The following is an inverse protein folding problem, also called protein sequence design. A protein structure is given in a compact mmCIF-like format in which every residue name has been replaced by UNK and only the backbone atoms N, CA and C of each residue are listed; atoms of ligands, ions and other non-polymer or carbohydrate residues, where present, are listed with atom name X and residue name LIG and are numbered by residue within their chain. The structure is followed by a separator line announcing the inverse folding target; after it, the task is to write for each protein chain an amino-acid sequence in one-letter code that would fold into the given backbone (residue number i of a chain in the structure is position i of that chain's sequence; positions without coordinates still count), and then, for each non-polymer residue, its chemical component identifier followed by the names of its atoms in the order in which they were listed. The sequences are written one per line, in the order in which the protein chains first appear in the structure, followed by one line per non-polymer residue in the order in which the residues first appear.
data_IF_330613425426
#
_entry.id   IF_330613425426
#
_cell.length_a   1.000
_cell.length_b   1.000
_cell.length_c   1.000
_cell.angle_alpha   90.00
_cell.angle_beta   90.00
_cell.angle_gamma   90.00
#
_symmetry.space_group_name_H-M   'P 1'
#
loop_
_entity.id
_entity.type
_entity.pdbx_description
1 polymer ?
#
# COMPACT_ATOMS: atom_id res chain seq x y z
N UNK A 1 -22.37 4.78 -6.74
CA UNK A 1 -23.36 3.99 -7.46
C UNK A 1 -23.18 2.50 -7.60
N UNK A 2 -24.93 1.93 -7.20
CA UNK A 2 -24.82 0.13 -7.35
C UNK A 2 -24.14 -0.16 -5.83
N UNK A 3 -24.40 -0.43 -4.65
CA UNK A 3 -24.57 -1.50 -4.02
C UNK A 3 -24.98 -2.61 -4.62
N UNK A 4 -23.46 -3.47 -5.12
CA UNK A 4 -23.86 -5.03 -5.59
C UNK A 4 -24.75 -6.17 -4.23
N UNK A 5 -25.97 -5.78 -4.29
CA UNK A 5 -26.68 -6.95 -3.57
C UNK A 5 -26.77 -8.42 -4.64
N UNK A 6 -25.47 -8.43 -3.79
CA UNK A 6 -25.04 -10.08 -4.21
C UNK A 6 -25.33 -11.55 -3.54
N UNK A 7 -26.17 -11.90 -2.81
CA UNK A 7 -27.07 -12.66 -1.97
C UNK A 7 -26.07 -14.02 -2.94
N UNK A 8 -25.76 -14.64 -2.90
CA UNK A 8 -25.19 -15.75 -3.08
C UNK A 8 -24.17 -16.64 -1.94
N UNK A 9 -24.53 -17.52 -1.01
CA UNK A 9 -24.10 -18.45 0.05
C UNK A 9 -23.43 -19.27 -0.89
N UNK A 10 -22.03 -19.56 -1.13
CA UNK A 10 -21.48 -20.63 -1.72
C UNK A 10 -19.71 -20.74 -1.07
N UNK A 11 -19.89 -21.36 0.41
CA UNK A 11 -18.96 -22.97 0.64
C UNK A 11 -19.40 -23.56 1.51
N UNK A 12 -20.36 -24.59 1.15
CA UNK A 12 -20.34 -25.79 1.89
C UNK A 12 -18.97 -26.31 2.63
N UNK A 13 -18.82 -26.72 3.54
CA UNK A 13 -18.62 -27.83 3.99
C UNK A 13 -19.24 -27.88 5.86
N UNK A 14 -19.78 -28.85 6.07
CA UNK A 14 -20.88 -28.95 7.36
C UNK A 14 -19.44 -30.22 8.55
N UNK A 15 -19.63 -29.43 9.52
CA UNK A 15 -19.35 -30.70 10.48
C UNK A 15 -19.95 -30.24 11.62
N UNK A 16 -21.26 -31.11 11.01
CA UNK A 16 -22.70 -31.55 11.91
C UNK A 16 -22.02 -32.76 12.87
N UNK A 17 -21.15 -31.93 14.10
CA UNK A 17 -20.80 -32.38 14.98
C UNK A 17 -22.14 -32.98 15.61
N UNK A 18 -22.39 -34.65 15.50
CA UNK A 18 -23.91 -35.36 16.03
C UNK A 18 -23.05 -35.38 17.42
N UNK A 19 -23.77 -34.98 18.15
CA UNK A 19 -23.50 -35.00 19.69
C UNK A 19 -24.01 -36.47 20.09
N UNK A 20 -23.69 -37.49 19.97
CA UNK A 20 -24.33 -38.40 20.49
C UNK A 20 -24.58 -38.54 21.74
N UNK A 21 -25.76 -37.62 22.91
CA UNK A 21 -25.72 -37.97 24.27
C UNK A 21 -26.84 -37.88 24.03
N UNK A 22 -27.75 -39.63 24.12
CA UNK A 22 -28.15 -39.70 24.14
C UNK A 22 -29.24 -39.33 25.77
N UNK A 23 -30.82 -38.81 25.33
CA UNK A 23 -31.53 -38.44 26.73
C UNK A 23 -32.10 -36.90 26.44
N UNK A 24 -33.00 -36.66 25.61
CA UNK A 24 -34.25 -35.91 25.56
C UNK A 24 -34.40 -34.40 26.59
N UNK A 25 -33.13 -33.94 26.50
CA UNK A 25 -33.04 -32.39 27.27
C UNK A 25 -31.79 -31.32 26.42
N UNK A 26 -32.39 -30.86 25.51
CA UNK A 26 -31.75 -29.71 24.99
C UNK A 26 -31.48 -29.16 25.38
N UNK A 27 -29.95 -28.97 26.42
CA UNK A 27 -29.27 -28.30 27.63
C UNK A 27 -28.74 -27.22 26.83
N UNK A 28 -27.99 -26.01 27.74
CA UNK A 28 -27.62 -24.93 26.86
C UNK A 28 -25.77 -25.67 26.87
N UNK A 29 -25.52 -26.45 27.72
CA UNK A 29 -24.24 -27.44 27.56
C UNK A 29 -24.39 -27.76 25.86
N UNK A 30 -25.56 -28.45 25.18
CA UNK A 30 -25.00 -28.96 23.96
C UNK A 30 -24.71 -27.57 22.75
N UNK A 31 -25.59 -26.13 23.19
CA UNK A 31 -25.38 -25.54 22.15
C UNK A 31 -23.52 -25.05 22.54
N UNK A 32 -23.38 -24.58 23.88
CA UNK A 32 -21.96 -24.43 23.99
C UNK A 32 -20.63 -25.58 23.37
N UNK A 33 -21.12 -26.76 23.59
CA UNK A 33 -20.51 -27.52 23.13
C UNK A 33 -19.71 -27.30 21.97
N UNK A 34 -21.12 -27.03 20.81
CA UNK A 34 -20.90 -26.82 19.58
C UNK A 34 -19.88 -25.62 19.19
N UNK A 35 -20.49 -24.47 20.16
CA UNK A 35 -19.17 -23.23 19.54
C UNK A 35 -17.94 -23.80 20.16
N UNK A 36 -17.64 -24.44 21.14
CA UNK A 36 -16.30 -24.98 21.44
C UNK A 36 -15.53 -25.93 20.73
N UNK A 37 -16.37 -26.60 20.08
CA UNK A 37 -16.34 -27.31 18.50
C UNK A 37 -15.36 -26.55 18.18
N UNK A 38 -16.10 -26.14 17.28
CA UNK A 38 -16.27 -25.15 16.10
C UNK A 38 -14.92 -24.03 15.91
N UNK A 39 -14.97 -23.06 17.46
CA UNK A 39 -13.92 -22.18 17.78
C UNK A 39 -12.88 -22.97 18.15
N UNK A 40 -12.64 -24.16 18.59
CA UNK A 40 -11.06 -24.85 19.19
C UNK A 40 -10.24 -25.20 18.01
N UNK A 41 -11.32 -25.12 16.34
CA UNK A 41 -10.60 -25.48 15.35
C UNK A 41 -9.77 -24.38 14.84
N UNK A 42 -10.00 -22.87 15.48
CA UNK A 42 -9.37 -22.05 15.03
C UNK A 42 -8.03 -21.75 15.92
N UNK A 43 -8.18 -22.14 16.72
CA UNK A 43 -6.86 -22.16 17.54
C UNK A 43 -5.90 -22.96 16.94
N UNK A 44 -6.10 -24.01 16.19
CA UNK A 44 -4.76 -25.32 15.96
C UNK A 44 -5.40 -24.99 14.56
N UNK A 45 -5.68 -23.97 13.57
CA UNK A 45 -5.48 -24.22 12.69
C UNK A 45 -4.38 -24.24 11.18
N UNK A 46 -4.05 -25.29 11.26
CA UNK A 46 -3.26 -26.16 10.26
C UNK A 46 -3.51 -25.67 8.91
N UNK A 47 -3.05 -25.65 8.05
CA UNK A 47 -3.06 -25.33 6.58
C UNK A 47 -4.52 -26.07 5.59
N UNK A 48 -4.11 -27.67 5.98
CA UNK A 48 -4.91 -28.46 5.67
C UNK A 48 -6.52 -28.15 5.89
N UNK A 49 -6.71 -27.12 7.52
CA UNK A 49 -8.28 -27.30 8.23
C UNK A 49 -8.50 -25.94 7.38
N UNK A 50 -7.15 -24.99 7.46
CA UNK A 50 -8.25 -24.08 7.22
C UNK A 50 -8.30 -23.41 5.72
N UNK A 51 -8.27 -24.19 4.68
CA UNK A 51 -8.72 -24.25 3.18
C UNK A 51 -10.31 -24.64 3.36
N UNK A 52 -10.69 -25.50 4.69
CA UNK A 52 -12.15 -25.60 4.49
C UNK A 52 -13.00 -24.84 4.92
N UNK A 53 -12.63 -23.99 6.39
CA UNK A 53 -13.32 -22.91 6.84
C UNK A 53 -13.31 -21.51 6.61
N UNK A 54 -12.39 -21.67 5.53
CA UNK A 54 -12.06 -20.18 5.45
C UNK A 54 -12.33 -19.91 3.96
N UNK A 55 -13.36 -18.66 3.23
CA UNK A 55 -14.05 -18.45 1.79
C UNK A 55 -13.15 -16.96 1.87
N UNK A 56 -11.77 -17.23 1.23
CA UNK A 56 -10.51 -16.45 0.46
C UNK A 56 -11.67 -15.30 -0.32
N UNK A 57 -12.77 -15.34 -0.59
CA UNK A 57 -13.14 -14.06 -0.97
C UNK A 57 -13.90 -13.05 0.02
N UNK A 58 -13.54 -13.23 1.26
CA UNK A 58 -14.82 -12.63 2.14
C UNK A 58 -13.73 -11.12 2.48
N UNK A 59 -12.50 -11.16 2.55
CA UNK A 59 -11.36 -10.14 2.57
C UNK A 59 -11.52 -9.07 2.25
N UNK A 60 -11.51 -9.61 0.18
CA UNK A 60 -11.65 -8.30 -0.37
C UNK A 60 -12.71 -9.34 -1.35
N UNK A 61 -14.07 -8.43 -1.50
CA UNK A 61 -15.29 -8.77 -2.31
C UNK A 61 -14.98 -8.29 -3.84
N UNK A 62 -14.50 -7.63 -3.68
CA UNK A 62 -14.19 -6.64 -5.04
C UNK A 62 -13.31 -6.85 -5.51
N UNK A 63 -12.65 -7.94 -5.39
CA UNK A 63 -11.36 -8.90 -6.39
C UNK A 63 -12.31 -9.64 -7.68
N UNK A 64 -11.67 -9.15 -9.03
CA UNK A 64 -12.49 -9.33 -10.35
C UNK A 64 -11.96 -10.27 -10.87
N UNK A 65 -10.52 -11.44 -10.03
CA UNK A 65 -10.42 -12.82 -10.72
C UNK A 65 -10.46 -13.51 -9.50
N UNK A 66 -10.87 -14.68 -9.94
CA UNK A 66 -10.61 -16.33 -8.83
C UNK A 66 -9.30 -16.31 -9.07
N UNK A 67 -8.32 -16.77 -8.08
CA UNK A 67 -7.51 -17.38 -8.32
C UNK A 67 -7.23 -18.73 -7.47
N UNK A 68 -6.53 -19.34 -7.85
CA UNK A 68 -6.20 -21.02 -7.25
C UNK A 68 -5.30 -20.65 -6.32
N UNK A 69 -5.86 -20.23 -5.20
CA UNK A 69 -4.20 -19.75 -3.75
C UNK A 69 -2.91 -20.90 -3.73
N UNK A 70 -2.49 -19.98 -3.68
CA UNK A 70 -0.67 -20.94 -3.54
C UNK A 70 -0.46 -20.81 -2.50
N UNK A 71 0.44 -22.14 -1.86
CA UNK A 71 0.19 -22.63 -0.63
C UNK A 71 0.52 -21.48 0.42
N UNK A 72 1.60 -20.44 -0.21
CA UNK A 72 1.97 -19.28 1.00
C UNK A 72 0.58 -18.08 1.28
N UNK A 73 -0.25 -18.22 0.64
CA UNK A 73 -2.28 -17.63 0.97
C UNK A 73 -2.61 -18.64 1.66
N UNK A 74 -2.37 -19.88 1.71
CA UNK A 74 -2.83 -20.37 3.00
C UNK A 74 -2.89 -20.56 4.02
N UNK A 75 -1.17 -20.09 4.17
CA UNK A 75 -0.43 -19.94 5.70
C UNK A 75 -0.94 -18.69 6.39
N UNK A 76 -1.73 -17.53 5.51
CA UNK A 76 -1.81 -16.26 5.89
C UNK A 76 -3.05 -16.13 7.14
N UNK A 77 -4.13 -17.65 7.01
CA UNK A 77 -5.07 -17.58 7.91
C UNK A 77 -4.52 -18.02 9.24
N UNK A 78 -3.25 -18.92 8.89
CA UNK A 78 -2.80 -19.59 10.64
C UNK A 78 -2.33 -18.35 11.39
N UNK A 79 -1.68 -17.33 10.13
CA UNK A 79 -0.80 -16.18 10.95
C UNK A 79 -2.40 -15.70 11.96
N UNK A 80 -3.74 -15.37 11.66
CA UNK A 80 -4.93 -14.46 12.03
C UNK A 80 -4.80 -15.05 13.14
N UNK A 81 -5.14 -16.43 13.27
CA UNK A 81 -5.57 -17.31 14.69
C UNK A 81 -4.28 -17.83 15.25
N UNK A 82 -2.91 -17.10 15.25
CA UNK A 82 -2.62 -18.05 16.06
C UNK A 82 -2.29 -17.55 17.63
N UNK A 83 -3.04 -16.31 17.94
CA UNK A 83 -3.10 -15.70 19.81
C UNK A 83 -4.54 -15.89 19.57
N UNK A 84 -5.47 -16.88 18.97
CA UNK A 84 -6.93 -16.89 19.34
C UNK A 84 -7.34 -17.35 20.30
N UNK A 85 -8.22 -16.72 20.97
CA UNK A 85 -8.78 -17.48 22.35
C UNK A 85 -10.06 -16.60 22.61
N UNK A 86 -11.30 -17.46 22.95
CA UNK A 86 -12.30 -16.98 23.64
C UNK A 86 -13.31 -17.36 24.57
N UNK A 87 -14.12 -16.64 24.88
CA UNK A 87 -14.78 -16.88 26.55
C UNK A 87 -16.09 -16.88 26.00
N UNK A 88 -16.94 -17.75 26.29
CA UNK A 88 -18.64 -18.12 25.79
C UNK A 88 -18.92 -17.47 27.27
N UNK A 89 -19.52 -16.11 27.42
CA UNK A 89 -20.32 -15.26 28.44
C UNK A 89 -21.67 -15.60 28.99
N UNK A 90 -22.55 -16.16 27.81
CA UNK A 90 -23.72 -16.48 27.61
C UNK A 90 -24.03 -17.24 26.66
N UNK A 91 -25.23 -18.11 26.93
CA UNK A 91 -26.10 -18.95 26.03
C UNK A 91 -27.41 -18.57 26.83
N UNK A 92 -28.35 -18.17 25.55
CA UNK A 92 -29.74 -18.32 25.40
C UNK A 92 -30.45 -19.32 24.64
N UNK A 93 -31.40 -19.78 24.82
CA UNK A 93 -31.75 -21.17 23.87
C UNK A 93 -33.74 -20.93 23.83
N UNK A 94 -33.45 -20.71 22.69
CA UNK A 94 -35.28 -20.64 22.13
C UNK A 94 -35.85 -21.85 22.11
N UNK A 95 -36.06 -23.11 22.76
CA UNK A 95 -36.13 -24.26 22.10
C UNK A 95 -37.76 -24.70 21.50
N UNK A 96 -38.77 -23.19 21.60
CA UNK A 96 -39.70 -22.82 20.81
C UNK A 96 -39.35 -22.78 19.41
N UNK A 97 -38.41 -21.79 19.14
CA UNK A 97 -38.02 -21.27 17.76
C UNK A 97 -37.03 -22.27 17.34
N UNK A 98 -36.37 -23.01 18.01
CA UNK A 98 -35.52 -23.70 17.37
C UNK A 98 -34.27 -22.81 17.29
N UNK A 99 -33.67 -21.92 17.99
CA UNK A 99 -32.80 -20.90 18.08
C UNK A 99 -32.08 -20.75 19.29
N UNK A 100 -30.55 -20.53 18.94
CA UNK A 100 -29.55 -19.97 20.30
C UNK A 100 -29.27 -18.63 20.28
N UNK A 101 -28.57 -18.00 21.01
CA UNK A 101 -27.60 -16.49 20.71
C UNK A 101 -26.68 -17.01 21.67
N UNK A 102 -25.53 -17.08 21.61
CA UNK A 102 -24.53 -16.68 22.32
C UNK A 102 -23.79 -15.57 22.32
N UNK A 103 -23.30 -14.54 23.60
CA UNK A 103 -22.55 -13.87 23.37
C UNK A 103 -21.03 -14.40 24.29
N UNK A 104 -20.35 -13.94 23.19
CA UNK A 104 -18.73 -14.62 23.18
C UNK A 104 -17.92 -12.97 23.73
N UNK A 105 -16.95 -13.17 24.24
CA UNK A 105 -15.21 -12.57 24.33
C UNK A 105 -14.60 -12.95 23.21
N UNK A 106 -13.83 -12.47 21.94
CA UNK A 106 -13.03 -12.87 21.29
C UNK A 106 -11.70 -12.20 21.72
N UNK A 107 -10.75 -13.57 21.58
CA UNK A 107 -9.54 -12.26 21.55
C UNK A 107 -9.09 -12.82 20.50
N UNK A 108 -8.40 -11.48 19.44
CA UNK A 108 -7.92 -11.74 18.06
C UNK A 108 -6.78 -10.70 17.88
N UNK A 109 -6.04 -10.71 16.81
CA UNK A 109 -5.02 -9.66 16.33
C UNK A 109 -5.53 -8.57 16.23
N UNK A 110 -4.97 -7.51 16.95
CA UNK A 110 -5.26 -6.47 16.77
C UNK A 110 -5.58 -5.86 15.05
N UNK A 111 -6.14 -5.92 14.47
CA UNK A 111 -6.75 -5.91 13.00
C UNK A 111 -7.05 -4.27 12.72
N UNK A 112 -6.57 -3.15 13.42
CA UNK A 112 -6.94 -1.93 13.32
C UNK A 112 -5.54 -1.46 12.79
N UNK A 113 -4.28 -1.69 14.21
CA UNK A 113 -3.16 -1.97 13.70
C UNK A 113 -2.69 -2.41 12.26
N UNK A 114 -3.42 -4.28 12.12
CA UNK A 114 -3.30 -4.45 10.83
C UNK A 114 -3.53 -3.72 9.58
N UNK A 115 -4.84 -3.43 9.59
CA UNK A 115 -5.43 -2.66 8.71
C UNK A 115 -4.69 -1.53 8.09
N UNK A 116 -3.32 -0.72 9.56
CA UNK A 116 -3.50 0.51 9.26
C UNK A 116 -1.97 0.22 8.08
N UNK A 117 -1.35 -0.57 8.48
CA UNK A 117 -0.13 -1.40 7.99
C UNK A 117 -0.57 -1.82 6.65
N UNK A 118 -1.40 -2.41 6.52
CA UNK A 118 -1.96 -2.67 5.24
C UNK A 118 -2.23 -1.54 4.04
N UNK A 119 -2.53 -1.00 4.56
CA UNK A 119 -2.98 0.57 4.19
C UNK A 119 -1.81 1.64 3.63
N UNK A 120 -0.99 1.75 4.33
CA UNK A 120 0.17 2.34 4.34
C UNK A 120 1.36 1.28 3.02
N UNK A 121 1.35 -0.14 3.39
CA UNK A 121 1.88 -0.98 2.44
C UNK A 121 1.34 -1.00 0.87
N UNK A 122 0.46 -1.18 0.70
CA UNK A 122 -0.28 -1.16 0.07
C UNK A 122 -0.17 0.16 -0.95
N UNK A 123 -0.48 0.94 -0.45
CA UNK A 123 0.00 2.46 -0.99
C UNK A 123 0.87 2.22 -1.62
N UNK A 124 2.09 2.30 -0.75
CA UNK A 124 3.50 2.33 -0.82
C UNK A 124 3.86 1.65 -2.41
N UNK A 125 3.20 0.38 -2.07
CA UNK A 125 3.44 -0.82 -3.50
C UNK A 125 2.68 -0.06 -4.77
N UNK A 126 1.37 0.52 -4.59
CA UNK A 126 0.45 1.19 -5.75
C UNK A 126 1.69 2.39 -6.24
N UNK A 127 2.25 3.28 -5.35
CA UNK A 127 3.23 4.32 -5.92
C UNK A 127 4.57 4.00 -6.82
N UNK A 128 5.42 2.87 -6.12
CA UNK A 128 6.37 1.93 -6.73
C UNK A 128 5.56 1.59 -8.24
N UNK A 129 5.04 0.67 -7.89
CA UNK A 129 4.27 0.04 -9.64
C UNK A 129 4.26 1.40 -10.43
N UNK A 130 3.52 2.29 -10.41
CA UNK A 130 3.62 3.94 -11.23
C UNK A 130 4.44 3.97 -11.42
N UNK A 131 5.83 4.16 -11.05
CA UNK A 131 7.32 4.43 -11.07
C UNK A 131 8.05 3.72 -11.86
N UNK A 132 7.50 2.16 -12.18
CA UNK A 132 8.70 1.23 -13.18
C UNK A 132 8.39 1.47 -14.76
N UNK A 133 7.71 1.98 -14.82
CA UNK A 133 7.56 2.77 -16.64
C UNK A 133 7.39 1.56 -17.50
N UNK A 134 7.74 0.23 -17.27
CA UNK A 134 7.54 -0.46 -18.39
C UNK A 134 6.18 -1.34 -18.67
N UNK A 135 5.57 -1.28 -20.19
CA UNK A 135 4.63 -2.38 -20.34
C UNK A 135 4.80 -3.60 -20.14
N UNK A 136 4.46 -4.15 -18.48
CA UNK A 136 3.79 -5.12 -17.99
C UNK A 136 2.51 -4.88 -17.33
N UNK A 137 1.94 -3.81 -18.44
CA UNK A 137 0.38 -3.55 -18.58
C UNK A 137 -0.24 -4.59 -19.65
N UNK A 138 0.42 -5.50 -19.82
CA UNK A 138 0.02 -6.53 -20.56
C UNK A 138 -1.00 -7.71 -19.78
N UNK A 139 -2.40 -6.95 -19.45
CA UNK A 139 -3.30 -7.70 -18.89
C UNK A 139 -3.24 -8.64 -17.33
N UNK A 140 -1.99 -8.64 -16.96
CA UNK A 140 -1.61 -9.12 -16.31
C UNK A 140 -1.17 -8.71 -14.13
N UNK A 141 -1.10 -7.46 -14.68
CA UNK A 141 -0.16 -6.82 -13.00
C UNK A 141 -1.48 -5.85 -13.12
N UNK A 142 -2.14 -5.36 -11.83
CA UNK A 142 -2.96 -5.08 -11.10
C UNK A 142 -4.22 -5.16 -10.54
N UNK A 143 -4.08 -5.49 -9.18
CA UNK A 143 -4.98 -6.00 -8.44
C UNK A 143 -5.73 -7.49 -8.00
N UNK A 144 -4.63 -8.12 -8.11
CA UNK A 144 -4.95 -9.95 -7.84
C UNK A 144 -5.13 -10.01 -6.56
N UNK A 145 -5.90 -10.54 -6.41
CA UNK A 145 -6.17 -11.49 -5.17
C UNK A 145 -5.65 -12.10 -4.02
N UNK A 146 -4.29 -12.61 -4.85
CA UNK A 146 -3.20 -12.78 -3.97
C UNK A 146 -2.29 -12.32 -3.81
N UNK A 147 -1.75 -10.89 -4.77
CA UNK A 147 -0.80 -9.80 -4.16
C UNK A 147 -1.59 -9.17 -2.76
N UNK A 148 -2.62 -9.31 -2.34
CA UNK A 148 -3.38 -8.93 -1.37
C UNK A 148 -3.16 -9.50 -0.09
N UNK A 149 -2.99 -11.02 -0.31
CA UNK A 149 -3.18 -11.91 0.66
C UNK A 149 -1.63 -11.81 0.86
N UNK A 150 -0.40 -12.19 0.07
CA UNK A 150 1.05 -11.46 -0.16
C UNK A 150 1.50 -10.64 0.95
N UNK A 151 0.61 -9.92 0.57
CA UNK A 151 1.14 -8.26 1.28
C UNK A 151 0.34 -8.49 3.34
N UNK A 152 -0.70 -8.77 3.13
CA UNK A 152 -1.15 -9.43 4.11
C UNK A 152 -0.23 -10.54 4.89
N UNK A 153 0.62 -11.41 4.52
CA UNK A 153 1.58 -12.56 5.08
C UNK A 153 2.67 -11.91 5.57
N UNK A 154 3.01 -11.03 4.33
CA UNK A 154 5.01 -10.14 4.86
C UNK A 154 4.38 -9.45 6.00
N UNK A 155 3.02 -8.85 6.03
CA UNK A 155 3.03 -7.95 7.42
C UNK A 155 3.18 -9.14 8.64
N UNK A 156 2.26 -10.10 8.62
CA UNK A 156 1.22 -10.87 9.71
C UNK A 156 2.83 -11.62 10.01
N UNK A 157 3.77 -11.89 9.12
CA UNK A 157 5.07 -12.55 9.46
C UNK A 157 6.29 -11.54 9.76
N UNK A 158 6.20 -10.41 9.44
CA UNK A 158 7.07 -9.49 10.04
C UNK A 158 6.73 -8.62 11.43
N UNK A 159 5.73 -8.38 11.16
CA UNK A 159 5.55 -7.72 12.88
C UNK A 159 4.74 -8.83 13.89
N UNK A 160 4.77 -8.13 14.91
CA UNK A 160 4.24 -8.74 16.13
C UNK A 160 2.60 -8.04 16.63
N UNK A 161 1.52 -8.31 16.29
CA UNK A 161 0.71 -7.57 16.68
C UNK A 161 0.19 -7.60 17.80
N UNK A 162 -0.24 -6.91 18.58
CA UNK A 162 -0.88 -7.09 20.16
C UNK A 162 -1.66 -8.02 19.84
N UNK A 163 -2.79 -9.01 21.07
CA UNK A 163 -4.04 -9.21 21.00
C UNK A 163 -5.13 -8.07 21.63
N UNK A 164 -6.20 -8.41 20.76
CA UNK A 164 -7.36 -7.51 21.13
C UNK A 164 -8.81 -8.46 21.79
N UNK A 165 -9.12 -7.85 22.61
CA UNK A 165 -10.65 -8.33 23.41
C UNK A 165 -12.14 -7.83 22.58
N UNK A 166 -12.40 -8.65 22.06
CA UNK A 166 -13.95 -7.55 21.56
C UNK A 166 -15.25 -8.55 22.19
N UNK A 167 -16.45 -7.99 22.13
CA UNK A 167 -17.51 -8.96 22.53
C UNK A 167 -18.12 -8.77 21.27
N UNK A 168 -18.68 -10.20 20.73
CA UNK A 168 -19.67 -10.46 20.04
C UNK A 168 -21.13 -11.66 20.37
N UNK A 169 -21.58 -11.58 18.93
CA UNK A 169 -22.73 -12.54 19.45
C UNK A 169 -22.99 -13.64 18.41
N UNK A 170 -23.17 -14.75 18.91
CA UNK A 170 -22.93 -15.75 17.11
C UNK A 170 -24.84 -16.57 17.80
N UNK A 171 -24.94 -16.67 16.59
CA UNK A 171 -26.44 -16.80 16.63
C UNK A 171 -26.39 -18.78 15.95
N UNK A 172 -27.70 -19.21 16.48
CA UNK A 172 -26.93 -20.58 16.34
C UNK A 172 -28.65 -21.09 15.87
N UNK A 173 -29.25 -22.24 14.63
CA UNK A 173 -29.83 -22.98 14.42
C UNK A 173 -29.91 -24.06 15.02
N UNK A 174 -31.20 -24.84 14.88
CA UNK A 174 -31.48 -26.02 15.31
C UNK A 174 -31.88 -26.87 14.32
N UNK A 175 -31.18 -27.70 13.52
CA UNK A 175 -31.83 -28.31 12.37
C UNK A 175 -32.92 -29.85 12.09
N UNK A 176 -32.20 -30.43 13.51
CA UNK A 176 -33.09 -31.35 14.38
C UNK A 176 -34.24 -31.54 13.72
N UNK A 177 -34.85 -32.74 13.05
CA UNK A 177 -35.73 -33.34 12.00
C UNK A 177 -36.83 -34.17 13.27
N UNK A 178 -36.49 -34.93 13.73
CA UNK A 178 -37.34 -35.09 14.88
C UNK A 178 -36.76 -35.14 16.83
N UNK A 179 -38.07 -35.09 17.52
CA UNK A 179 -38.01 -34.80 18.90
C UNK A 179 -36.79 -35.28 19.83
N UNK A 180 -35.85 -36.34 19.09
CA UNK A 180 -34.92 -37.36 19.86
C UNK A 180 -33.68 -36.96 19.43
N UNK A 181 -33.43 -36.11 18.31
CA UNK A 181 -32.17 -35.30 18.53
C UNK A 181 -32.12 -34.01 18.19
N UNK A 182 -31.15 -32.88 18.73
CA UNK A 182 -30.85 -31.80 18.77
C UNK A 182 -29.50 -31.71 17.49
N UNK A 183 -29.97 -31.18 16.67
CA UNK A 183 -28.86 -30.68 15.71
C UNK A 183 -28.44 -29.66 15.57
N UNK A 184 -27.09 -28.90 16.50
CA UNK A 184 -27.40 -27.49 16.35
C UNK A 184 -26.29 -27.11 15.95
N UNK A 185 -26.44 -26.12 15.17
CA UNK A 185 -25.40 -25.36 14.25
C UNK A 185 -25.12 -23.55 13.96
N UNK A 186 -23.86 -23.09 13.80
CA UNK A 186 -23.31 -22.05 13.59
C UNK A 186 -23.98 -21.22 12.70
N UNK A 187 -25.19 -20.19 12.90
CA UNK A 187 -25.66 -19.61 12.06
C UNK A 187 -24.31 -18.63 10.95
N UNK A 188 -23.28 -19.09 9.81
CA UNK A 188 -22.91 -17.62 9.42
C UNK A 188 -23.20 -16.58 9.08
N UNK A 189 -22.92 -15.77 9.55
CA UNK A 189 -22.95 -14.30 8.91
C UNK A 189 -21.67 -13.57 9.34
N UNK A 190 -21.66 -12.36 8.07
CA UNK A 190 -20.63 -11.52 7.74
C UNK A 190 -20.12 -10.92 9.16
N UNK A 191 -20.98 -11.03 10.07
CA UNK A 191 -20.65 -10.25 11.24
C UNK A 191 -19.62 -10.88 12.05
N UNK A 192 -20.30 -12.63 12.08
CA UNK A 192 -19.41 -13.26 12.99
C UNK A 192 -17.87 -13.39 11.53
N UNK A 193 -17.81 -13.35 11.10
CA UNK A 193 -17.01 -13.58 10.16
C UNK A 193 -15.70 -12.56 10.34
N UNK A 194 -16.10 -11.28 10.26
CA UNK A 194 -15.66 -9.91 10.52
C UNK A 194 -14.74 -10.29 12.42
N UNK A 195 -15.77 -10.54 13.12
CA UNK A 195 -15.46 -10.01 14.12
C UNK A 195 -14.41 -11.48 15.16
N UNK A 196 -14.37 -12.93 14.07
CA UNK A 196 -13.02 -14.11 13.90
C UNK A 196 -12.13 -13.27 13.54
N UNK A 197 -12.02 -12.23 12.82
CA UNK A 197 -10.78 -11.83 12.09
C UNK A 197 -10.43 -10.23 12.50
N UNK A 198 -11.30 -9.93 13.84
CA UNK A 198 -11.06 -9.39 14.48
C UNK A 198 -11.23 -7.50 14.03
N UNK A 199 -12.65 -7.52 13.24
CA UNK A 199 -13.24 -6.88 12.34
C UNK A 199 -12.55 -5.77 11.40
N UNK A 200 -11.27 -6.85 10.84
CA UNK A 200 -10.46 -6.01 9.63
C UNK A 200 -10.99 -5.97 8.37
N UNK A 201 -12.34 -6.78 8.01
CA UNK A 201 -12.98 -6.32 7.06
C UNK A 201 -13.66 -4.52 7.25
N UNK A 202 -14.12 -4.42 8.31
CA UNK A 202 -14.52 -3.40 8.19
C UNK A 202 -13.83 -1.96 8.72
N UNK A 203 -12.40 -2.29 8.93
CA UNK A 203 -11.22 -1.44 9.02
C UNK A 203 -10.72 -1.40 7.61
N UNK A 204 -10.59 -2.14 6.55
CA UNK A 204 -9.94 -2.19 5.23
C UNK A 204 -11.26 -1.78 4.59
N UNK A 205 -12.58 -1.60 4.63
CA UNK A 205 -13.47 -0.63 4.16
C UNK A 205 -13.70 0.57 4.58
N UNK A 206 -12.98 1.14 5.61
CA UNK A 206 -12.95 2.44 5.89
C UNK A 206 -12.06 3.43 4.93
N UNK A 207 -13.20 4.30 4.46
CA UNK A 207 -12.29 5.69 3.36
C UNK A 207 -11.71 5.95 3.60
N UNK A 208 -11.47 5.95 5.35
CA UNK A 208 -10.33 7.25 5.97
C UNK A 208 -9.92 6.24 6.95
N UNK A 209 -9.18 5.28 6.30
CA UNK A 209 -8.39 3.87 6.90
C UNK A 209 -6.66 4.86 7.20
N UNK A 210 -6.68 5.87 6.54
CA UNK A 210 -5.33 6.41 6.03
C UNK A 210 -5.96 7.48 6.37
N UNK A 211 -5.90 9.28 6.58
CA UNK A 211 -5.60 10.28 7.25
C UNK A 211 -5.03 10.99 5.75
N UNK A 212 -5.58 12.29 5.35
CA UNK A 212 -4.96 12.85 4.82
C UNK A 212 -3.00 13.05 4.92
N UNK A 213 -2.60 13.27 5.80
CA UNK A 213 -1.76 13.61 6.56
C UNK A 213 -0.78 12.29 6.41
N UNK A 214 -1.34 11.01 7.01
CA UNK A 214 -0.83 9.84 6.57
C UNK A 214 -0.30 9.36 5.20
N UNK A 215 -1.45 9.96 4.33
CA UNK A 215 -1.30 9.28 3.19
C UNK A 215 -0.34 10.37 1.99
N UNK A 216 -0.18 11.70 2.74
CA UNK A 216 1.25 12.00 2.09
C UNK A 216 2.15 11.83 2.59
N UNK A 217 2.41 11.51 3.81
CA UNK A 217 3.45 11.23 4.38
C UNK A 217 4.05 9.48 3.99
N UNK A 218 2.93 8.82 3.26
CA UNK A 218 3.61 7.65 2.80
C UNK A 218 4.06 7.61 1.41
N UNK A 219 3.53 8.62 0.53
CA UNK A 219 3.79 9.56 -1.07
C UNK A 219 5.38 9.84 -0.90
N UNK A 220 5.37 10.95 0.26
CA UNK A 220 6.43 11.51 0.48
C UNK A 220 7.85 10.61 1.06
N UNK A 221 7.26 9.86 1.52
CA UNK A 221 8.46 8.71 2.07
C UNK A 221 9.11 7.38 1.13
N UNK A 222 7.48 6.91 0.22
CA UNK A 222 7.72 6.38 -0.99
C UNK A 222 8.92 7.24 -1.75
N UNK A 223 8.93 8.08 -2.16
CA UNK A 223 10.10 9.19 -2.82
C UNK A 223 11.64 8.41 -2.45
N UNK A 224 11.77 8.50 -1.53
CA UNK A 224 12.49 8.37 -0.76
C UNK A 224 13.34 7.32 -0.69
N UNK A 225 12.94 5.88 -1.00
CA UNK A 225 13.35 4.85 -1.61
C UNK A 225 13.35 4.30 -2.90
N UNK A 226 12.60 5.56 -4.20
CA UNK A 226 12.82 5.38 -5.61
C UNK A 226 14.31 5.15 -5.70
N UNK A 227 14.28 4.10 -7.05
CA UNK A 227 15.82 4.22 -7.40
C UNK A 227 15.50 5.48 -8.55
N UNK A 228 16.81 5.58 -9.45
CA UNK A 228 16.78 6.97 -10.44
C UNK A 228 16.13 6.71 -11.21
N UNK A 229 15.22 5.55 -12.35
CA UNK A 229 15.09 5.05 -12.68
C UNK A 229 13.40 5.62 -12.15
N UNK A 230 12.88 4.93 -11.47
CA UNK A 230 11.92 5.09 -10.54
C UNK A 230 11.42 6.55 -10.51
N UNK A 231 12.38 7.18 -10.11
CA UNK A 231 12.33 8.63 -9.98
C UNK A 231 12.04 9.19 -11.16
N UNK A 232 12.67 9.09 -12.31
CA UNK A 232 12.35 9.47 -13.14
C UNK A 232 11.21 9.52 -13.95
N UNK A 233 10.74 8.25 -13.72
CA UNK A 233 9.26 7.99 -14.31
C UNK A 233 7.94 8.42 -13.51
N UNK A 234 8.33 8.52 -12.28
CA UNK A 234 7.08 9.00 -10.87
C UNK A 234 6.98 10.48 -11.72
N UNK A 235 7.80 10.88 -11.57
CA UNK A 235 7.90 12.60 -11.66
C UNK A 235 7.72 13.41 -13.10
N UNK A 236 7.65 12.44 -14.07
CA UNK A 236 8.01 13.12 -15.25
C UNK A 236 8.98 13.57 -15.84
N UNK A 237 10.13 12.98 -15.46
CA UNK A 237 11.56 13.93 -16.02
C UNK A 237 12.57 13.10 -16.22
N UNK A 238 12.20 12.04 -17.16
CA UNK A 238 12.59 10.95 -17.92
C UNK A 238 13.88 11.20 -18.93
N UNK A 239 13.80 12.38 -19.60
CA UNK A 239 14.27 13.53 -20.27
C UNK A 239 15.62 13.58 -20.03
N UNK A 240 15.45 13.91 -18.43
CA UNK A 240 16.88 14.45 -17.62
C UNK A 240 17.63 12.65 -17.48
N UNK A 241 17.21 11.41 -17.12
CA UNK A 241 17.49 10.41 -16.51
C UNK A 241 17.36 9.15 -17.64
N UNK A 242 16.92 9.55 -18.77
CA UNK A 242 16.75 8.22 -19.86
C UNK A 242 17.42 9.12 -21.04
N UNK A 243 19.06 8.77 -21.19
CA UNK A 243 19.00 9.10 -23.00
C UNK A 243 20.33 8.25 -23.07
N UNK A 244 20.72 8.25 -24.22
CA UNK A 244 21.93 7.35 -24.60
C UNK A 244 23.23 8.38 -24.25
N UNK A 245 23.22 9.28 -23.32
CA UNK A 245 24.31 10.21 -23.35
C UNK A 245 24.88 9.82 -21.45
N UNK A 246 25.59 9.13 -21.76
CA UNK A 246 26.32 8.21 -20.62
C UNK A 246 26.64 9.86 -19.27
N UNK A 247 26.97 10.34 -19.84
CA UNK A 247 27.18 12.13 -19.03
C UNK A 247 26.51 12.40 -18.14
N UNK A 248 25.06 12.50 -18.94
CA UNK A 248 23.87 12.96 -18.86
C UNK A 248 23.04 12.01 -17.36
N UNK A 249 23.09 10.51 -17.96
CA UNK A 249 22.83 9.73 -16.81
C UNK A 249 23.70 9.41 -15.41
N UNK A 250 24.59 10.23 -15.60
CA UNK A 250 25.27 10.27 -14.48
C UNK A 250 25.24 11.70 -13.63
N UNK A 251 25.10 12.67 -14.22
CA UNK A 251 24.18 13.92 -13.50
C UNK A 251 23.04 13.26 -12.75
N UNK A 252 21.86 12.48 -13.44
CA UNK A 252 20.46 12.22 -13.44
C UNK A 252 20.83 11.64 -12.43
N UNK A 253 21.97 10.28 -11.74
CA UNK A 253 22.16 9.19 -11.19
C UNK A 253 22.70 10.08 -9.22
N UNK A 254 23.85 11.11 -9.91
CA UNK A 254 23.69 12.34 -8.66
C UNK A 254 22.95 13.22 -8.17
N UNK A 255 21.62 13.40 -9.12
CA UNK A 255 20.73 14.50 -8.30
C UNK A 255 19.90 13.68 -7.57
N UNK A 256 19.54 12.16 -7.45
CA UNK A 256 18.97 11.58 -7.36
C UNK A 256 19.54 11.08 -5.50
N UNK A 257 20.93 11.18 -5.84
CA UNK A 257 21.96 10.59 -4.65
C UNK A 257 21.86 11.45 -3.54
N UNK A 258 21.71 12.99 -4.15
CA UNK A 258 21.72 14.19 -3.37
C UNK A 258 20.23 14.60 -3.03
N UNK A 259 18.96 14.14 -3.68
CA UNK A 259 17.63 13.85 -3.19
C UNK A 259 17.56 13.65 -1.91
N UNK A 260 18.10 12.32 -2.02
CA UNK A 260 18.05 11.12 -0.67
C UNK A 260 18.87 11.47 0.19
N UNK A 261 20.07 11.97 0.68
CA UNK A 261 20.69 13.00 1.65
C UNK A 261 20.16 13.93 2.08
N UNK A 262 19.15 15.26 1.36
CA UNK A 262 18.90 16.54 1.64
C UNK A 262 17.53 16.27 2.15
N UNK A 263 16.59 15.41 0.93
CA UNK A 263 14.83 15.14 1.03
C UNK A 263 14.43 14.92 2.39
N UNK A 264 13.78 16.02 2.86
CA UNK A 264 13.17 16.44 4.52
C UNK A 264 11.74 16.86 4.10
N UNK A 265 10.60 16.59 4.97
CA UNK A 265 9.53 17.34 5.37
C UNK A 265 8.91 17.49 6.53
N UNK A 266 8.43 18.34 6.74
CA UNK A 266 7.68 18.70 7.54
C UNK A 266 5.72 19.35 7.80
N UNK A 267 5.14 18.53 7.95
CA UNK A 267 3.55 19.15 7.25
C UNK A 267 3.23 19.61 8.86
N UNK A 268 2.56 20.99 8.51
CA UNK A 268 2.51 22.15 9.07
C UNK A 268 1.26 22.37 9.19
N UNK A 269 0.14 21.64 8.26
CA UNK A 269 -1.14 22.05 8.88
C UNK A 269 -2.04 20.99 7.92
N UNK A 270 -3.30 19.96 8.71
CA UNK A 270 -3.93 19.67 7.43
C UNK A 270 -5.66 20.60 7.82
N UNK A 271 -5.99 21.48 6.68
CA UNK A 271 -7.28 21.81 6.44
C UNK A 271 -8.28 20.35 5.96
N UNK A 272 -9.21 19.63 6.39
CA UNK A 272 -10.15 19.02 5.90
C UNK A 272 -11.42 19.56 5.65
N UNK A 273 -12.03 19.10 4.45
CA UNK A 273 -13.52 19.78 4.40
C UNK A 273 -14.06 18.83 3.24
N UNK A 274 -15.09 17.77 4.03
CA UNK A 274 -15.81 17.33 3.35
C UNK A 274 -14.47 15.75 2.64
N UNK A 275 -14.64 15.61 1.47
CA UNK A 275 -13.93 14.72 0.69
C UNK A 275 -12.74 14.78 0.04
N UNK A 276 -12.32 16.37 0.65
CA UNK A 276 -11.30 17.51 0.04
C UNK A 276 -10.33 17.48 1.54
N UNK A 277 -9.25 17.81 1.09
CA UNK A 277 -8.16 17.55 2.10
C UNK A 277 -6.54 18.69 1.39
N UNK A 278 -6.57 19.95 2.18
CA UNK A 278 -5.42 21.11 2.07
C UNK A 278 -4.33 21.00 3.11
N UNK A 279 -3.01 20.40 2.69
CA UNK A 279 -2.07 20.16 3.57
C UNK A 279 -0.97 20.93 3.28
N UNK A 280 -0.13 21.97 3.83
CA UNK A 280 0.82 22.70 3.84
C UNK A 280 1.77 22.32 4.39
N UNK A 281 2.95 22.28 3.67
CA UNK A 281 4.08 20.93 4.01
C UNK A 281 5.28 22.17 3.91
N UNK A 282 6.19 22.17 4.89
CA UNK A 282 7.65 22.92 4.17
C UNK A 282 8.30 21.51 3.78
N UNK A 283 9.26 21.50 2.39
CA UNK A 283 9.99 21.02 2.17
C UNK A 283 11.16 21.11 1.87
N UNK A 284 12.31 20.07 2.67
CA UNK A 284 14.06 20.49 2.57
C UNK A 284 14.52 19.72 1.07
N UNK A 285 15.21 20.55 0.70
CA UNK A 285 15.57 19.52 -0.63
C UNK A 285 17.55 20.04 -0.96
N UNK A 286 17.91 20.20 -2.00
CA UNK A 286 19.47 20.96 -1.81
C UNK A 286 18.69 21.69 -2.76
N UNK A 287 19.84 22.79 -2.47
CA UNK A 287 19.31 24.02 -3.25
C UNK A 287 20.41 24.41 -4.49
N UNK A 288 19.17 24.15 -5.79
CA UNK A 288 19.45 24.00 -6.97
C UNK A 288 19.99 25.69 -7.43
N UNK A 289 19.57 26.59 -6.83
CA UNK A 289 20.66 27.60 -7.13
C UNK A 289 22.09 27.78 -6.92
N UNK A 290 22.44 27.36 -5.58
CA UNK A 290 23.63 27.33 -5.16
C UNK A 290 24.57 26.35 -6.58
N UNK A 291 24.32 25.48 -6.93
CA UNK A 291 25.11 24.59 -7.94
C UNK A 291 24.81 25.16 -9.01
N UNK A 292 23.62 25.46 -9.57
CA UNK A 292 23.80 26.36 -10.49
C UNK A 292 24.67 28.00 -11.09
N UNK A 293 24.64 28.37 -9.75
CA UNK A 293 25.39 29.63 -9.28
C UNK A 293 27.05 28.93 -9.66
N UNK A 294 27.51 27.93 -8.52
CA UNK A 294 28.85 27.43 -8.42
C UNK A 294 29.75 26.47 -10.19
N UNK A 295 28.34 26.09 -10.39
CA UNK A 295 28.74 25.53 -12.28
C UNK A 295 29.13 26.45 -13.13
N UNK A 296 28.14 28.63 -13.30
CA UNK A 296 28.08 29.24 -13.97
C UNK A 296 29.69 29.74 -13.59
N UNK A 297 29.76 30.22 -12.25
CA UNK A 297 31.05 30.62 -12.22
C UNK A 297 32.58 29.59 -12.43
N UNK A 298 32.05 28.83 -12.66
CA UNK A 298 33.42 27.64 -13.18
C UNK A 298 33.68 27.33 -14.97
N UNK A 299 32.02 27.47 -15.34
CA UNK A 299 32.25 27.53 -16.64
C UNK A 299 32.44 28.58 -17.32
N UNK A 300 32.34 29.65 -16.70
CA UNK A 300 33.08 31.47 -17.45
C UNK A 300 33.96 31.16 -17.34
N UNK A 301 34.90 30.76 -16.13
CA UNK A 301 36.43 30.83 -15.84
C UNK A 301 37.22 29.65 -16.86
N UNK A 302 36.18 28.56 -16.90
CA UNK A 302 36.83 27.73 -18.34
C UNK A 302 36.84 28.56 -19.40
N UNK A 303 35.51 28.92 -20.15
CA UNK A 303 35.40 29.83 -21.23
C UNK A 303 36.26 30.89 -21.67
N UNK A 304 37.13 31.22 -20.98
CA UNK A 304 38.12 32.41 -20.60
C UNK A 304 39.16 32.10 -20.93
N UNK A 305 39.35 30.74 -20.89
CA UNK A 305 40.85 30.07 -20.80
C UNK A 305 41.07 29.86 -22.07
N UNK A 306 42.80 29.63 -22.69
CA UNK A 306 43.01 29.25 -23.62
C UNK A 306 42.84 28.00 -24.06
N UNK A 307 42.47 26.67 -23.10
CA UNK A 307 42.12 25.01 -23.49
C UNK A 307 40.77 25.55 -24.27
N UNK A 308 39.56 26.28 -23.82
CA UNK A 308 38.16 26.49 -23.81
C UNK A 308 38.39 27.04 -25.78
N UNK A 309 39.18 27.79 -26.23
CA UNK A 309 39.93 27.86 -27.51
C UNK A 309 39.74 26.85 -28.32
N UNK A 310 40.89 26.08 -27.48
CA UNK A 310 41.99 24.90 -28.20
C UNK A 310 40.49 24.13 -27.95
N UNK A 311 40.21 23.26 -27.38
CA UNK A 311 39.33 22.52 -27.04
C UNK A 311 38.02 22.13 -27.99
N UNK A 312 37.62 22.92 -28.97
CA UNK A 312 36.66 23.06 -29.94
C UNK A 312 35.01 22.95 -29.44
N UNK A 313 34.04 22.51 -29.89
CA UNK A 313 32.79 22.19 -29.34
C UNK A 313 32.38 21.60 -28.40
N UNK A 314 32.68 19.97 -28.80
CA UNK A 314 32.47 18.75 -28.39
C UNK A 314 32.98 18.96 -26.87
N UNK A 315 34.22 18.97 -26.91
CA UNK A 315 35.01 18.89 -25.50
C UNK A 315 34.40 19.91 -24.33
N UNK A 316 34.27 21.59 -25.12
CA UNK A 316 33.41 22.27 -24.50
C UNK A 316 32.06 22.03 -23.98
N UNK A 317 31.56 20.90 -24.38
CA UNK A 317 30.02 20.53 -23.78
C UNK A 317 30.33 19.63 -23.05
N UNK A 318 31.72 18.41 -23.04
CA UNK A 318 31.91 17.36 -22.08
C UNK A 318 32.57 18.18 -20.79
N UNK A 319 32.88 19.23 -21.22
CA UNK A 319 33.32 20.26 -19.98
C UNK A 319 32.79 20.44 -18.99
N UNK A 320 31.40 21.13 -19.68
CA UNK A 320 30.45 21.75 -19.26
C UNK A 320 29.99 21.19 -18.41
N UNK A 321 29.32 19.33 -18.70
CA UNK A 321 28.55 18.28 -18.51
C UNK A 321 29.46 17.78 -16.88
N UNK A 322 30.85 17.45 -17.22
CA UNK A 322 31.98 17.18 -15.97
C UNK A 322 32.12 18.27 -15.11
N UNK A 323 31.66 19.57 -15.62
CA UNK A 323 31.42 20.57 -14.24
C UNK A 323 30.11 20.50 -13.66
N UNK A 324 29.46 20.28 -14.17
CA UNK A 324 27.95 20.62 -13.39
C UNK A 324 27.60 19.16 -12.63
N UNK A 325 28.24 18.19 -13.15
CA UNK A 325 28.32 16.87 -12.33
C UNK A 325 29.15 17.10 -10.75
N UNK A 326 30.26 17.64 -11.14
CA UNK A 326 31.25 18.12 -9.61
C UNK A 326 30.80 18.54 -9.08
N UNK A 327 29.97 19.79 -9.51
CA UNK A 327 28.69 20.58 -8.31
C UNK A 327 28.01 20.10 -7.69
N UNK A 328 26.87 18.86 -8.51
CA UNK A 328 25.85 18.68 -7.90
C UNK A 328 26.80 17.50 -6.76
N UNK A 329 27.68 16.90 -7.07
CA UNK A 329 28.30 15.73 -6.17
C UNK A 329 28.82 16.45 -4.87
N UNK A 330 29.10 17.78 -5.13
CA UNK A 330 30.01 18.33 -4.09
C UNK A 330 28.68 19.51 -2.92
N UNK A 331 28.18 19.45 -3.79
CA UNK A 331 26.70 20.80 -2.80
C UNK A 331 26.62 20.17 -1.55
N UNK A 332 26.56 20.94 -0.62
CA UNK A 332 25.91 21.00 0.62
C UNK A 332 24.95 21.53 1.32
N UNK A 333 24.87 22.87 0.15
CA UNK A 333 23.65 23.88 0.37
C UNK A 333 21.83 22.71 0.47
N UNK A 334 21.36 23.46 1.02
CA UNK A 334 19.74 23.04 0.96
C UNK A 334 18.95 24.32 1.57
N UNK A 335 17.89 24.08 0.58
CA UNK A 335 16.95 24.95 1.01
C UNK A 335 15.41 24.33 1.57
N UNK A 336 14.61 25.53 1.98
CA UNK A 336 13.18 24.99 2.40
C UNK A 336 12.29 26.02 1.74
N UNK A 337 11.40 24.99 1.34
CA UNK A 337 10.41 25.48 0.20
C UNK A 337 8.89 25.38 0.92
N UNK A 338 8.08 26.10 0.43
CA UNK A 338 6.63 25.86 1.21
C UNK A 338 5.42 25.09 -0.02
N UNK A 339 5.19 23.91 0.32
CA UNK A 339 4.62 23.66 -1.14
C UNK A 339 3.35 23.23 -0.28
N UNK A 340 1.86 22.65 -1.23
CA UNK A 340 0.76 22.53 -0.92
C UNK A 340 0.42 21.95 -1.52
N UNK A 341 -0.40 20.63 -0.97
CA UNK A 341 -0.83 19.48 -1.62
C UNK A 341 -2.61 19.10 -1.11
N UNK A 342 -3.24 18.46 -2.63
CA UNK A 342 -4.40 18.73 -2.77
C UNK A 342 -4.66 17.19 -2.53
N UNK A 343 -5.70 16.75 -1.68
CA UNK A 343 -5.94 15.37 -1.40
C UNK A 343 -7.84 15.08 -1.60
N UNK A 344 -8.20 14.43 -2.41
CA UNK A 344 -9.73 13.99 -2.52
C UNK A 344 -9.45 12.37 -2.09
N UNK A 345 -11.06 12.45 -1.39
CA UNK A 345 -11.11 10.85 -0.79
C UNK A 345 -12.47 10.88 -1.93
N UNK A 346 -12.15 9.73 -2.68
CA UNK A 346 -12.90 8.53 -4.01
C UNK A 346 -13.92 8.31 -3.29
N UNK A 347 -13.80 8.49 -2.10
CA UNK A 347 -15.02 6.86 -1.41
C UNK A 347 -14.63 5.65 -1.23
N UNK A 348 -13.56 5.46 -1.78
CA UNK A 348 -12.43 4.28 -0.96
C UNK A 348 -11.15 4.16 -0.38
N UNK A 349 -10.06 5.73 -0.51
CA UNK A 349 -9.31 6.24 0.14
C UNK A 349 -9.25 7.52 -0.17
N UNK A 350 -8.03 8.55 0.31
CA UNK A 350 -7.78 9.69 -0.22
C UNK A 350 -6.64 9.68 -1.33
N UNK A 351 -6.15 10.55 -2.39
CA UNK A 351 -5.68 10.72 -3.51
C UNK A 351 -5.28 12.10 -3.48
N UNK A 352 -3.98 11.52 -3.89
CA UNK A 352 -3.22 13.28 -4.55
C UNK A 352 -3.48 13.46 -5.84
N UNK A 353 -4.15 14.89 -5.97
CA UNK A 353 -4.52 15.44 -6.96
C UNK A 353 -3.90 15.67 -7.96
N UNK A 354 -2.74 16.30 -7.96
CA UNK A 354 -1.71 16.68 -9.02
C UNK A 354 -0.62 16.51 -8.23
N UNK A 355 0.09 15.43 -8.02
CA UNK A 355 1.38 15.19 -7.62
C UNK A 355 3.11 15.76 -8.09
N UNK A 356 2.94 15.51 -9.49
CA UNK A 356 4.16 15.27 -10.09
C UNK A 356 5.16 16.55 -10.68
N UNK A 357 4.04 17.33 -11.14
CA UNK A 357 5.04 18.72 -11.53
C UNK A 357 5.40 19.83 -10.22
N UNK A 358 4.14 19.81 -9.19
CA UNK A 358 4.27 20.23 -8.14
C UNK A 358 5.24 20.03 -7.01
N UNK A 359 5.55 18.40 -6.74
CA UNK A 359 6.62 18.16 -6.84
C UNK A 359 7.99 17.62 -7.20
N UNK A 360 7.99 17.72 -8.23
CA UNK A 360 8.95 18.09 -9.26
C UNK A 360 10.01 19.25 -9.17
N UNK A 361 8.94 20.18 -9.47
CA UNK A 361 9.42 21.56 -9.05
C UNK A 361 9.81 22.02 -7.88
N UNK A 362 9.16 21.08 -7.03
CA UNK A 362 9.57 21.55 -4.94
C UNK A 362 11.37 21.24 -4.66
N UNK A 363 11.23 20.06 -5.42
CA UNK A 363 12.10 18.96 -4.87
C UNK A 363 13.75 19.80 -5.96
N UNK A 364 13.41 19.51 -7.30
CA UNK A 364 14.55 20.02 -8.60
C UNK A 364 14.74 20.98 -8.86
N UNK A 365 13.64 22.38 -8.32
CA UNK A 365 13.73 23.73 -8.82
C UNK A 365 14.02 24.33 -9.98
N UNK A 366 15.11 24.92 -10.33
CA UNK A 366 15.39 25.06 -12.07
C UNK A 366 16.46 23.92 -12.23
N UNK A 367 16.21 23.06 -11.79
CA UNK A 367 17.12 21.67 -12.17
C UNK A 367 16.26 20.85 -12.88
N UNK A 368 14.72 20.81 -12.99
CA UNK A 368 14.16 20.18 -13.56
C UNK A 368 14.04 20.33 -15.21
N UNK A 369 15.21 20.61 -15.69
CA UNK A 369 15.97 20.91 -17.08
C UNK A 369 17.17 20.93 -16.89
N UNK A 370 18.06 19.78 -18.12
CA UNK A 370 19.39 20.13 -18.00
C UNK A 370 19.85 21.82 -18.67
N UNK A 371 20.86 22.29 -17.80
CA UNK A 371 21.34 23.76 -18.16
C UNK A 371 21.95 24.06 -18.68
N UNK A 372 22.39 23.05 -19.38
CA UNK A 372 23.84 22.82 -20.37
C UNK A 372 23.09 22.74 -21.70
N UNK A 373 23.33 23.84 -22.94
CA UNK A 373 22.90 23.83 -24.46
C UNK A 373 23.66 23.00 -24.85
N UNK A 374 22.49 21.71 -25.64
CA UNK A 374 23.04 20.92 -26.60
C UNK A 374 23.15 22.12 -27.92
N UNK A 375 24.58 21.66 -28.59
CA UNK A 375 24.92 22.28 -29.70
C UNK A 375 24.29 21.78 -30.88
N UNK A 376 23.52 22.48 -31.89
CA UNK A 376 22.49 22.36 -32.45
C UNK A 376 23.80 21.41 -33.47
N UNK A 377 23.77 20.30 -34.37
CA UNK A 377 24.66 20.02 -35.39
C UNK A 377 24.60 20.62 -36.18
N UNK A 378 25.57 22.04 -36.31
CA UNK A 378 25.28 22.63 -37.70
C UNK A 378 26.00 21.80 -38.29
N UNK A 379 26.01 21.39 -39.11
CA UNK A 379 25.52 20.70 -40.52
C UNK A 379 25.41 22.20 -41.57
N UNK A 380 26.61 22.66 -41.36
CA UNK A 380 26.70 23.76 -42.01
C UNK A 380 26.57 23.00 -43.59
N UNK A 381 25.23 23.09 -44.55
CA UNK A 381 24.51 23.75 -45.98
C UNK A 381 25.92 24.24 -46.67
N UNK A 382 27.47 23.50 -47.18
CA UNK A 382 28.03 24.01 -48.02
C UNK A 382 27.50 24.00 -49.47
N UNK A 383 26.40 24.19 -50.01
CA UNK A 383 25.83 24.58 -51.04
C UNK A 383 27.02 25.00 -51.85
N UNK A 384 28.00 24.72 -52.14
CA UNK A 384 29.08 25.28 -53.10
C UNK A 384 28.44 25.15 -54.56
N UNK A 385 28.21 26.77 -55.26
CA UNK A 385 27.78 26.69 -56.36
C UNK A 385 29.31 27.28 -56.69
N UNK A 386 29.88 26.53 -57.76
CA UNK A 386 30.16 27.08 -59.18
C UNK A 386 30.19 25.77 -60.41
#
# INVERSE_FOLDING_TARGET
MKIAKGLMPFLLIILAVICLTGCSHVDKTDVQAVITNELDLLKNLDSDTTQKYVSYKELFPDATKEIKLSNEVKEVFSLFFQNFDYEILSVNVDNDKKEATASLRLSTIDAASLAKDYGEASLKNAILKAADSEEQATEKNTDSMEERYLLLDQLLSNNNYATVERECTVELCNKGSNDDKDEWEIIRSHSLENNLVGGLMTYLSDNNLLSPEETLTVYLNTLKTMNTEQMGNYLGIESLFNTSDTDKNSIAAALVELFHSTFDFNISSCDEESYNAVIQTKITTFDSNAILTAYQNELDTYLSSADAVIDGSVKRYEKSMQLLLSKIKSNTATVQTAAVFHLTNDGVSWKLQDSNAAIGNAIFGTLSSTPVSEEANDTADSSEQN
#
